data_IF_529100204690
#
_entry.id   IF_529100204690
#
_cell.length_a   1.000
_cell.length_b   1.000
_cell.length_c   1.000
_cell.angle_alpha   90.00
_cell.angle_beta   90.00
_cell.angle_gamma   90.00
#
_symmetry.space_group_name_H-M   'P 1'
#
loop_
_entity.id
_entity.type
_entity.pdbx_description
1 polymer ?
#
# COMPACT_ATOMS: atom_id res chain seq x y z
N UNK A 1 -4.54 -38.88 -23.20
CA UNK A 1 -3.89 -37.52 -21.97
C UNK A 1 -4.90 -36.73 -22.09
N UNK A 2 -5.43 -36.38 -21.20
CA UNK A 2 -6.91 -35.41 -21.08
C UNK A 2 -6.04 -34.21 -20.89
N UNK A 3 -6.61 -32.90 -21.74
CA UNK A 3 -6.19 -31.61 -22.23
C UNK A 3 -6.53 -31.24 -20.84
N UNK A 4 -5.39 -30.37 -19.77
CA UNK A 4 -5.89 -29.93 -18.83
C UNK A 4 -6.34 -28.00 -19.10
N UNK A 5 -7.18 -28.13 -19.87
CA UNK A 5 -7.80 -26.67 -20.36
C UNK A 5 -9.11 -26.93 -20.87
N UNK A 6 -10.37 -26.03 -20.43
CA UNK A 6 -11.80 -26.03 -20.92
C UNK A 6 -11.34 -24.74 -21.63
N UNK A 7 -12.84 -24.69 -22.34
CA UNK A 7 -12.76 -23.22 -23.34
C UNK A 7 -13.96 -22.45 -22.34
N UNK A 8 -13.79 -20.72 -22.42
CA UNK A 8 -14.68 -20.11 -21.53
C UNK A 8 -14.82 -19.65 -22.95
N UNK A 9 -16.31 -19.24 -23.30
CA UNK A 9 -16.95 -18.45 -24.33
C UNK A 9 -17.49 -17.39 -23.46
N UNK A 10 -16.81 -16.13 -23.93
CA UNK A 10 -17.08 -14.82 -23.47
C UNK A 10 -17.79 -13.80 -24.61
N UNK A 11 -19.18 -13.36 -24.62
CA UNK A 11 -19.48 -12.62 -25.59
C UNK A 11 -19.21 -11.35 -25.35
N UNK A 12 -18.47 -10.54 -26.20
CA UNK A 12 -17.73 -8.98 -26.04
C UNK A 12 -18.70 -8.63 -27.06
N UNK A 13 -18.65 -7.53 -27.60
CA UNK A 13 -19.16 -6.24 -28.26
C UNK A 13 -17.77 -6.21 -29.29
N UNK A 14 -17.89 -5.88 -30.61
CA UNK A 14 -16.54 -5.60 -31.52
C UNK A 14 -15.75 -4.59 -30.70
N UNK A 15 -16.33 -3.24 -30.36
CA UNK A 15 -15.62 -2.23 -29.74
C UNK A 15 -14.40 -3.15 -28.69
N UNK A 16 -15.54 -3.60 -27.60
CA UNK A 16 -14.61 -4.43 -26.74
C UNK A 16 -13.68 -5.54 -26.87
N UNK A 17 -13.63 -6.16 -28.23
CA UNK A 17 -12.66 -7.19 -28.49
C UNK A 17 -11.40 -6.49 -29.19
N UNK A 18 -11.97 -5.18 -30.30
CA UNK A 18 -10.48 -4.43 -30.17
C UNK A 18 -9.86 -3.54 -29.30
N UNK A 19 -10.75 -3.07 -28.40
CA UNK A 19 -9.87 -2.79 -27.15
C UNK A 19 -9.02 -3.85 -26.20
N UNK A 20 -9.54 -5.15 -26.32
CA UNK A 20 -8.74 -6.06 -25.90
C UNK A 20 -7.82 -6.73 -26.66
N UNK A 21 -8.03 -6.73 -27.60
CA UNK A 21 -6.69 -6.91 -28.46
C UNK A 21 -5.18 -5.91 -28.86
N UNK A 22 -5.52 -5.17 -28.29
CA UNK A 22 -4.84 -3.69 -28.38
C UNK A 22 -4.42 -3.83 -27.01
N UNK A 23 -5.04 -4.55 -25.68
CA UNK A 23 -3.96 -4.05 -24.99
C UNK A 23 -3.11 -5.50 -25.19
N UNK A 24 -3.28 -6.72 -25.42
CA UNK A 24 -2.85 -7.47 -25.67
C UNK A 24 -1.70 -7.50 -26.19
N UNK A 25 -1.24 -7.02 -27.21
CA UNK A 25 -0.43 -6.13 -28.18
C UNK A 25 0.57 -5.51 -27.64
N UNK A 26 -0.25 -4.24 -26.70
CA UNK A 26 0.60 -3.16 -26.08
C UNK A 26 1.37 -4.35 -25.22
N UNK A 27 1.02 -5.36 -24.68
CA UNK A 27 1.15 -6.20 -23.36
C UNK A 27 2.24 -7.49 -23.79
N UNK A 28 2.56 -7.22 -25.55
CA UNK A 28 3.20 -8.39 -26.00
C UNK A 28 3.00 -9.39 -26.07
N UNK A 29 1.56 -10.53 -25.62
CA UNK A 29 0.91 -11.21 -25.20
C UNK A 29 -0.15 -11.89 -26.47
N UNK A 30 -0.48 -12.66 -26.03
CA UNK A 30 -2.18 -13.47 -26.32
C UNK A 30 -3.11 -12.86 -25.98
N UNK A 31 -4.37 -12.49 -26.32
CA UNK A 31 -5.61 -12.13 -25.89
C UNK A 31 -6.07 -13.11 -24.80
N UNK A 32 -5.59 -14.62 -25.11
CA UNK A 32 -6.27 -15.70 -23.53
C UNK A 32 -5.20 -15.64 -22.91
N UNK A 33 -4.01 -15.27 -22.95
CA UNK A 33 -2.97 -14.80 -21.38
C UNK A 33 -3.32 -13.71 -20.58
N UNK A 34 -3.51 -12.41 -21.92
CA UNK A 34 -3.98 -11.38 -21.12
C UNK A 34 -5.07 -12.13 -20.17
N UNK A 35 -6.46 -12.46 -20.64
CA UNK A 35 -7.63 -12.74 -19.97
C UNK A 35 -7.49 -13.44 -19.52
N UNK A 36 -6.68 -14.80 -19.33
CA UNK A 36 -6.06 -15.44 -18.10
C UNK A 36 -5.32 -15.05 -17.03
N UNK A 37 -4.48 -13.97 -17.68
CA UNK A 37 -3.57 -13.62 -15.94
C UNK A 37 -4.97 -12.64 -15.53
N UNK A 38 -5.62 -11.14 -15.85
CA UNK A 38 -6.63 -10.69 -15.72
C UNK A 38 -7.83 -11.90 -14.73
N UNK A 39 -8.29 -12.29 -14.98
CA UNK A 39 -8.97 -13.27 -14.82
C UNK A 39 -8.23 -13.58 -13.13
N UNK A 40 -7.27 -14.28 -13.21
CA UNK A 40 -6.38 -14.88 -12.03
C UNK A 40 -6.30 -13.46 -10.82
N UNK A 41 -5.90 -12.25 -11.67
CA UNK A 41 -5.55 -11.50 -10.49
C UNK A 41 -6.87 -10.89 -10.16
N UNK A 42 -7.96 -10.96 -10.68
CA UNK A 42 -9.41 -10.32 -10.59
C UNK A 42 -9.43 -10.56 -8.70
N UNK A 43 -9.79 -9.37 -8.48
CA UNK A 43 -9.90 -9.65 -6.89
C UNK A 43 -11.13 -8.94 -6.25
N UNK A 44 -12.49 -9.03 -6.21
CA UNK A 44 -13.56 -8.22 -6.01
C UNK A 44 -12.83 -7.62 -4.43
N UNK A 45 -13.42 -6.51 -4.26
CA UNK A 45 -13.02 -6.12 -2.81
C UNK A 45 -11.86 -5.80 -2.19
N UNK A 46 -11.24 -7.13 -2.31
CA UNK A 46 -9.78 -7.16 -1.92
C UNK A 46 -8.63 -6.58 -1.97
N UNK A 47 -8.25 -5.65 -3.14
CA UNK A 47 -7.52 -4.51 -3.24
C UNK A 47 -7.48 -3.23 -1.82
N UNK A 48 -8.96 -2.53 -1.93
CA UNK A 48 -9.31 -1.86 -1.17
C UNK A 48 -9.59 -2.32 0.08
N UNK A 49 -9.38 -3.32 0.82
CA UNK A 49 -9.67 -3.67 2.06
C UNK A 49 -8.28 -4.04 2.12
N UNK A 50 -6.76 -4.53 1.90
CA UNK A 50 -5.64 -4.43 1.94
C UNK A 50 -5.03 -2.92 1.83
N UNK A 51 -5.61 -1.73 0.97
CA UNK A 51 -5.53 -0.59 0.92
C UNK A 51 -5.50 0.58 1.93
N UNK A 52 -7.01 0.24 2.55
CA UNK A 52 -7.27 0.91 4.01
C UNK A 52 -6.76 0.58 5.07
N UNK A 53 -6.39 -1.07 4.81
CA UNK A 53 -5.16 -1.78 6.03
C UNK A 53 -4.06 -0.60 6.10
N UNK A 54 -3.22 -0.83 5.04
CA UNK A 54 -2.42 0.20 4.97
C UNK A 54 -2.29 1.38 5.28
N UNK A 55 -3.59 2.07 4.86
CA UNK A 55 -3.30 3.69 5.70
C UNK A 55 -3.61 3.33 6.65
N UNK A 56 -4.64 2.42 7.61
CA UNK A 56 -4.87 2.31 9.03
C UNK A 56 -3.46 2.06 10.01
N UNK A 57 -2.18 1.15 9.46
CA UNK A 57 -1.43 0.88 9.78
C UNK A 57 -0.53 2.53 10.03
N UNK A 58 -0.38 2.88 8.74
CA UNK A 58 0.71 4.33 9.06
C UNK A 58 -0.19 4.99 9.28
N UNK A 59 -1.33 5.85 9.61
CA UNK A 59 -1.96 6.61 10.78
C UNK A 59 -1.13 5.79 12.16
N UNK A 60 -1.34 5.11 12.11
CA UNK A 60 -0.94 4.31 13.62
C UNK A 60 0.53 4.77 14.42
N UNK A 61 1.22 4.25 13.06
CA UNK A 61 2.35 4.60 13.21
C UNK A 61 3.04 5.55 13.14
N UNK A 62 2.49 6.56 12.80
CA UNK A 62 2.94 8.04 12.36
C UNK A 62 2.16 8.72 13.95
N UNK A 63 1.44 8.40 14.22
CA UNK A 63 0.37 9.04 15.60
C UNK A 63 1.47 8.36 16.80
N UNK A 64 2.17 6.82 16.90
CA UNK A 64 3.18 6.85 17.69
C UNK A 64 4.19 7.24 18.03
N UNK A 65 5.25 7.26 16.40
CA UNK A 65 6.04 8.49 16.09
C UNK A 65 5.97 9.68 16.97
N UNK A 66 5.02 10.81 16.52
CA UNK A 66 4.77 12.28 17.26
C UNK A 66 4.84 11.79 18.39
N UNK A 67 4.11 11.59 19.27
CA UNK A 67 4.27 10.87 20.99
C UNK A 67 5.17 10.10 21.03
N UNK A 68 6.00 9.77 20.92
CA UNK A 68 7.63 9.34 20.81
C UNK A 68 8.35 10.71 21.12
N UNK A 69 8.01 11.44 19.46
CA UNK A 69 9.26 12.81 19.64
C UNK A 69 8.43 13.60 20.41
N UNK A 70 7.23 14.03 21.04
CA UNK A 70 6.96 14.92 22.10
C UNK A 70 7.27 14.53 23.42
N UNK A 71 7.19 12.93 23.95
CA UNK A 71 7.99 12.32 25.14
C UNK A 71 9.24 13.14 25.19
N UNK A 72 10.41 12.72 23.86
CA UNK A 72 11.35 13.24 24.34
C UNK A 72 12.17 14.80 24.42
N UNK A 73 10.92 15.42 23.46
CA UNK A 73 11.19 17.03 23.20
C UNK A 73 11.05 17.39 25.07
N UNK A 74 9.98 16.81 25.55
CA UNK A 74 9.79 17.00 27.03
C UNK A 74 10.92 16.72 28.03
N UNK A 75 11.26 15.41 28.09
CA UNK A 75 12.30 14.79 28.89
C UNK A 75 13.80 15.79 28.48
N UNK A 76 14.02 16.49 27.13
CA UNK A 76 15.51 17.27 26.93
C UNK A 76 14.77 18.87 27.65
N UNK A 77 13.47 19.38 27.48
CA UNK A 77 13.34 20.37 28.67
C UNK A 77 13.45 20.18 29.72
N UNK A 78 13.08 18.96 30.50
CA UNK A 78 13.42 18.53 31.88
C UNK A 78 14.73 18.63 32.39
N UNK A 79 15.60 18.12 31.33
CA UNK A 79 17.05 18.20 31.57
C UNK A 79 17.54 19.12 31.29
N UNK A 80 17.13 20.40 30.93
CA UNK A 80 17.76 21.55 30.58
C UNK A 80 17.23 22.16 31.70
N UNK A 81 16.01 22.32 32.71
CA UNK A 81 16.09 23.04 33.68
C UNK A 81 16.41 22.44 34.67
N UNK A 82 16.89 20.57 35.31
CA UNK A 82 17.59 20.38 36.19
C UNK A 82 19.58 21.06 35.74
N UNK A 83 19.59 21.36 34.55
CA UNK A 83 20.91 21.84 34.38
C UNK A 83 21.08 23.09 34.67
N UNK A 84 20.22 23.99 34.35
CA UNK A 84 20.10 25.38 34.58
C UNK A 84 19.77 25.56 35.85
N UNK A 85 19.23 24.90 36.78
CA UNK A 85 19.32 24.96 38.40
C UNK A 85 20.91 24.50 39.09
N UNK A 86 21.38 23.08 38.49
CA UNK A 86 22.63 23.41 39.29
C UNK A 86 23.89 24.64 39.01
N UNK A 87 23.56 24.88 37.48
CA UNK A 87 24.90 26.00 37.47
C UNK A 87 24.35 27.10 37.93
N UNK A 88 23.24 27.47 38.30
CA UNK A 88 22.65 28.80 38.78
C UNK A 88 23.66 28.74 40.71
N UNK A 89 23.47 27.55 40.74
CA UNK A 89 23.73 27.42 42.48
C UNK A 89 25.09 27.20 42.77
N UNK A 90 25.80 27.04 41.69
CA UNK A 90 27.82 27.05 41.40
C UNK A 90 28.32 28.39 41.22
N UNK A 91 27.49 29.55 41.23
CA UNK A 91 28.07 30.59 40.69
C UNK A 91 27.61 31.51 41.88
N UNK A 92 27.39 31.58 42.90
CA UNK A 92 27.26 32.34 44.32
C UNK A 92 28.19 31.65 45.10
#
# INVERSE_FOLDING_TARGET
MATASERIPVLVTPQEKALISKMAQDAHMSMGELLRRAASSFRPNEEEEILEGMIGQILKTSAQANAAIDEALAFVEDSERRIAAMESGRTR
#
